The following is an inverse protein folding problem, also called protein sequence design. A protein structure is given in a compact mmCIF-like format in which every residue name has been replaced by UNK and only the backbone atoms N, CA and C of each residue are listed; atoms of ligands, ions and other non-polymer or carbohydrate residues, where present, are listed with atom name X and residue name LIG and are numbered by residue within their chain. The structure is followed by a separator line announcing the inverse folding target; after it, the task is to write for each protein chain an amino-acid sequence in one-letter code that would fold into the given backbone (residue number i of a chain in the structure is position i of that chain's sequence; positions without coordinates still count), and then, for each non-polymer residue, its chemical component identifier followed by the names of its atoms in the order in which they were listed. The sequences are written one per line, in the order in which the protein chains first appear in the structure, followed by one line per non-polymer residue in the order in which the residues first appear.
data_IF_715913852339
#
_entry.id   IF_715913852339
#
_cell.length_a   1.000
_cell.length_b   1.000
_cell.length_c   1.000
_cell.angle_alpha   90.00
_cell.angle_beta   90.00
_cell.angle_gamma   90.00
#
_symmetry.space_group_name_H-M   'P 1'
#
loop_
_entity.id
_entity.type
_entity.pdbx_description
1 polymer ?
#
# COMPACT_ATOMS: atom_id res chain seq x y z
N UNK A 1 -3.10 23.29 25.07
CA UNK A 1 -4.23 21.84 25.03
C UNK A 1 -5.39 21.99 25.91
N UNK A 2 -6.80 22.00 25.20
CA UNK A 2 -7.72 22.05 25.45
C UNK A 2 -8.31 20.27 26.26
N UNK A 3 -8.68 20.23 27.22
CA UNK A 3 -9.18 19.28 27.69
C UNK A 3 -10.23 18.85 28.20
N UNK A 4 -11.14 18.09 28.17
CA UNK A 4 -12.63 18.13 28.03
C UNK A 4 -12.74 16.57 28.93
N UNK A 5 -14.26 16.48 29.78
CA UNK A 5 -14.28 15.51 30.70
C UNK A 5 -14.79 14.37 29.62
N UNK A 6 -14.80 13.06 30.53
CA UNK A 6 -15.64 11.64 29.78
C UNK A 6 -16.84 11.84 29.04
N UNK A 7 -17.72 12.92 30.14
CA UNK A 7 -18.92 13.06 29.62
C UNK A 7 -19.23 13.50 28.27
N UNK A 8 -18.29 14.58 27.75
CA UNK A 8 -18.40 15.69 26.72
C UNK A 8 -17.68 14.63 25.44
N UNK A 9 -16.39 13.91 25.91
CA UNK A 9 -15.83 13.32 25.04
C UNK A 9 -17.07 12.24 24.32
N UNK A 10 -17.83 11.40 25.47
CA UNK A 10 -19.02 10.63 25.17
C UNK A 10 -20.02 11.02 24.47
N UNK A 11 -20.45 12.15 24.56
CA UNK A 11 -21.12 13.12 23.78
C UNK A 11 -20.97 13.36 22.19
N UNK A 12 -19.65 14.21 22.44
CA UNK A 12 -19.24 14.29 21.14
C UNK A 12 -18.78 12.68 20.12
N UNK A 13 -18.61 11.75 20.75
CA UNK A 13 -18.20 10.56 19.95
C UNK A 13 -19.62 9.69 19.83
N UNK A 14 -20.62 10.09 20.15
CA UNK A 14 -22.00 9.24 20.29
C UNK A 14 -21.69 8.02 21.39
N UNK A 15 -20.72 7.68 21.85
CA UNK A 15 -20.85 6.56 22.90
C UNK A 15 -21.21 6.98 24.59
N UNK A 16 -21.44 5.62 25.17
CA UNK A 16 -21.28 5.65 26.36
C UNK A 16 -20.48 6.62 27.44
N UNK A 17 -20.24 6.96 28.70
CA UNK A 17 -19.40 7.70 29.12
C UNK A 17 -18.53 6.22 29.97
N UNK A 18 -19.55 5.11 30.51
CA UNK A 18 -18.79 3.67 30.69
C UNK A 18 -17.42 3.34 29.47
N UNK A 19 -17.86 3.52 28.25
CA UNK A 19 -17.42 3.14 27.53
C UNK A 19 -16.12 3.42 26.96
N UNK A 20 -16.22 5.15 27.03
CA UNK A 20 -15.68 5.93 27.42
C UNK A 20 -14.19 6.53 27.65
N UNK A 21 -14.46 5.64 29.22
CA UNK A 21 -13.82 5.34 30.86
C UNK A 21 -13.02 3.75 30.04
N UNK A 22 -13.24 3.11 28.95
CA UNK A 22 -12.83 1.52 29.41
C UNK A 22 -11.96 2.09 27.94
N UNK A 23 -12.13 2.86 27.20
CA UNK A 23 -10.93 3.31 26.00
C UNK A 23 -9.71 3.75 26.77
N UNK A 24 -10.22 5.03 27.55
CA UNK A 24 -8.76 5.27 28.13
C UNK A 24 -8.11 4.70 28.78
N UNK A 25 -8.37 3.83 29.86
CA UNK A 25 -8.16 2.51 30.53
C UNK A 25 -7.18 1.79 29.96
N UNK A 26 -7.63 1.37 28.54
CA UNK A 26 -7.04 0.86 27.46
C UNK A 26 -6.31 1.35 26.38
N UNK A 27 -5.49 2.62 27.22
CA UNK A 27 -4.74 3.48 26.60
C UNK A 27 -5.09 3.85 24.89
N UNK A 28 -6.16 3.78 24.49
CA UNK A 28 -6.96 3.56 23.32
C UNK A 28 -7.33 5.14 22.44
N UNK A 29 -7.02 6.21 23.73
CA UNK A 29 -7.14 7.44 23.46
C UNK A 29 -5.98 8.34 23.42
N UNK A 30 -5.34 8.74 22.51
CA UNK A 30 -3.81 9.33 22.83
C UNK A 30 -3.89 10.77 23.70
N UNK A 31 -2.57 11.15 24.69
CA UNK A 31 -2.85 12.28 25.39
C UNK A 31 -3.84 11.99 26.54
N UNK A 32 -4.95 10.77 26.63
CA UNK A 32 -5.41 11.24 28.00
C UNK A 32 -4.38 10.92 29.23
N UNK A 33 -4.63 12.30 30.40
CA UNK A 33 -3.93 12.76 31.43
C UNK A 33 -5.20 11.65 32.30
N UNK A 34 -4.64 10.98 33.63
CA UNK A 34 -5.38 10.61 34.30
C UNK A 34 -5.29 11.27 36.08
N UNK A 35 -6.28 12.25 36.30
CA UNK A 35 -6.17 13.05 37.84
C UNK A 35 -7.25 12.37 39.04
N UNK A 36 -6.40 11.42 40.09
CA UNK A 36 -6.93 10.96 40.65
C UNK A 36 -8.02 9.61 39.98
N UNK A 37 -9.74 9.64 39.74
CA UNK A 37 -10.21 8.50 39.38
C UNK A 37 -10.96 9.20 37.82
N UNK A 38 -10.42 10.46 37.58
CA UNK A 38 -11.15 11.41 36.54
C UNK A 38 -9.82 11.47 35.78
N UNK A 39 -10.53 10.47 34.09
CA UNK A 39 -9.72 10.80 32.92
C UNK A 39 -10.25 12.74 32.25
N UNK A 40 -9.09 12.42 32.14
CA UNK A 40 -8.96 14.23 31.15
C UNK A 40 -8.65 14.21 29.60
N UNK A 41 -9.65 14.12 28.59
CA UNK A 41 -9.17 13.52 27.02
C UNK A 41 -8.95 15.24 26.53
N UNK A 42 -7.92 14.90 25.84
CA UNK A 42 -7.74 16.52 24.43
C UNK A 42 -8.83 16.66 24.17
N UNK A 43 -9.16 17.41 23.79
CA UNK A 43 -10.63 18.56 22.92
C UNK A 43 -10.33 17.95 21.65
N UNK A 44 -9.50 17.76 20.91
CA UNK A 44 -9.35 17.28 19.58
C UNK A 44 -9.08 16.07 19.47
N UNK A 45 -9.21 14.98 20.50
CA UNK A 45 -8.92 13.84 20.29
C UNK A 45 -9.60 13.29 18.89
N UNK A 46 -9.30 12.29 18.52
CA UNK A 46 -10.07 11.50 17.24
C UNK A 46 -11.35 10.49 18.24
N UNK A 47 -12.14 9.88 17.62
CA UNK A 47 -12.90 9.01 18.14
C UNK A 47 -12.39 7.97 17.64
N UNK A 48 -12.20 7.10 18.51
CA UNK A 48 -11.43 5.77 18.78
C UNK A 48 -11.88 4.61 17.93
N UNK A 49 -11.53 4.51 16.83
CA UNK A 49 -11.72 2.98 15.96
C UNK A 49 -12.70 2.17 17.06
N UNK A 50 -14.28 1.26 16.68
CA UNK A 50 -14.45 0.41 17.24
C UNK A 50 -13.71 -1.20 17.59
N UNK A 51 -13.25 -1.57 18.44
CA UNK A 51 -12.56 -2.75 18.02
C UNK A 51 -13.55 -4.25 17.64
N UNK A 52 -14.86 -3.66 17.40
CA UNK A 52 -15.57 -4.74 16.97
C UNK A 52 -15.22 -4.72 15.67
N UNK A 53 -14.97 -3.87 14.85
CA UNK A 53 -14.71 -3.89 13.26
C UNK A 53 -13.69 -5.05 13.03
N UNK A 54 -12.81 -5.10 13.67
CA UNK A 54 -11.42 -6.28 13.67
C UNK A 54 -12.16 -7.63 14.48
N UNK A 55 -12.90 -7.71 14.73
CA UNK A 55 -13.34 -8.74 15.05
C UNK A 55 -12.88 -10.27 14.41
N UNK A 56 -12.24 -11.13 14.63
CA UNK A 56 -11.57 -12.33 13.74
C UNK A 56 -10.14 -11.94 13.49
N UNK A 57 -10.07 -10.74 13.26
CA UNK A 57 -8.70 -10.13 12.74
C UNK A 57 -7.56 -10.16 13.63
N UNK A 58 -6.54 -11.09 14.21
CA UNK A 58 -5.73 -11.21 14.34
C UNK A 58 -4.13 -10.61 14.12
N UNK A 59 -4.36 -9.39 14.60
CA UNK A 59 -3.60 -8.35 14.42
C UNK A 59 -2.36 -8.51 15.96
N UNK A 60 -1.09 -8.32 15.61
CA UNK A 60 0.08 -8.26 16.28
C UNK A 60 0.06 -7.47 17.03
N UNK A 61 0.03 -7.80 18.64
CA UNK A 61 0.59 -6.29 19.38
C UNK A 61 1.00 -5.15 19.27
N UNK A 62 1.80 -5.57 18.75
CA UNK A 62 2.78 -4.44 18.14
C UNK A 62 2.59 -3.67 17.13
N UNK A 63 1.79 -3.76 15.82
CA UNK A 63 1.10 -3.14 15.03
C UNK A 63 -0.14 -2.89 15.44
N UNK A 64 -0.86 -3.05 16.18
CA UNK A 64 -2.11 -2.52 16.35
C UNK A 64 -1.99 -1.18 16.58
N UNK A 65 -0.98 -0.07 17.37
CA UNK A 65 -1.57 1.20 17.42
C UNK A 65 -1.22 2.11 16.30
N UNK A 66 -0.11 1.26 15.11
CA UNK A 66 0.13 2.01 14.02
C UNK A 66 -1.51 1.38 12.83
N UNK A 67 -1.61 0.33 12.99
CA UNK A 67 -2.76 0.11 12.16
C UNK A 67 -4.49 1.08 12.41
N UNK A 68 -4.36 1.18 13.84
CA UNK A 68 -5.44 1.96 14.49
C UNK A 68 -5.09 3.50 13.87
N UNK A 69 -4.18 3.91 13.86
CA UNK A 69 -4.12 5.19 13.86
C UNK A 69 -4.32 5.72 11.83
N UNK A 70 -4.09 4.26 11.48
CA UNK A 70 -3.96 4.76 9.62
C UNK A 70 -5.98 4.26 9.76
N UNK A 71 -6.29 3.04 10.16
CA UNK A 71 -7.72 3.74 10.42
C UNK A 71 -8.41 4.77 10.99
N UNK A 72 -7.77 5.40 11.69
CA UNK A 72 -8.81 6.96 12.09
C UNK A 72 -8.44 7.94 10.36
N UNK A 73 -7.27 7.46 10.34
CA UNK A 73 -7.22 8.71 9.02
C UNK A 73 -7.51 8.53 7.82
N UNK A 74 -7.75 7.33 7.36
CA UNK A 74 -8.79 7.05 6.75
C UNK A 74 -10.35 6.79 6.81
N UNK A 75 -10.75 6.51 7.99
CA UNK A 75 -12.04 7.20 8.83
C UNK A 75 -12.06 8.56 8.29
N UNK A 76 -11.19 9.79 8.45
CA UNK A 76 -10.75 11.26 7.85
C UNK A 76 -11.19 11.59 6.74
N UNK A 77 -10.62 10.79 5.85
CA UNK A 77 -10.67 10.94 4.18
C UNK A 77 -11.89 10.76 3.96
N UNK A 78 -12.70 9.61 4.25
CA UNK A 78 -14.05 8.57 3.82
C UNK A 78 -15.02 10.14 4.40
N UNK A 79 -14.72 11.12 5.47
CA UNK A 79 -15.57 12.16 5.59
C UNK A 79 -15.74 12.55 4.73
N UNK A 80 -14.86 13.39 3.94
CA UNK A 80 -14.52 14.15 2.52
C UNK A 80 -14.74 13.58 1.63
N UNK A 81 -14.94 12.18 1.13
CA UNK A 81 -16.09 11.87 -0.46
C UNK A 81 -17.67 12.24 -0.30
N UNK A 82 -17.80 12.31 -1.32
CA UNK A 82 -17.58 12.01 -2.47
C UNK A 82 -16.40 13.07 -2.86
N UNK A 83 -15.26 13.29 -3.38
CA UNK A 83 -14.46 14.19 -3.85
C UNK A 83 -15.34 14.59 -5.47
N UNK A 84 -15.42 15.86 -5.61
CA UNK A 84 -15.89 15.90 -7.13
C UNK A 84 -15.30 15.43 -8.24
N UNK A 85 -15.33 15.33 -9.29
CA UNK A 85 -14.89 14.43 -10.61
C UNK A 85 -13.50 15.15 -10.88
N UNK A 86 -13.25 16.39 -10.96
CA UNK A 86 -12.09 17.44 -11.01
C UNK A 86 -11.06 17.61 -9.94
N UNK A 87 -11.56 16.95 -8.40
CA UNK A 87 -10.43 16.40 -7.29
C UNK A 87 -9.57 15.62 -7.47
N UNK A 88 -10.71 14.50 -7.66
CA UNK A 88 -10.18 12.88 -7.89
C UNK A 88 -9.42 12.46 -9.03
N UNK A 89 -9.77 13.06 -10.23
CA UNK A 89 -8.97 13.48 -11.32
C UNK A 89 -7.34 13.87 -11.28
N UNK A 90 -7.32 15.32 -10.58
CA UNK A 90 -6.24 15.67 -10.28
C UNK A 90 -5.07 14.93 -9.38
N UNK A 91 -5.84 14.23 -7.86
CA UNK A 91 -5.23 13.76 -7.19
C UNK A 91 -4.42 12.52 -7.40
N UNK A 92 -5.05 11.88 -8.15
CA UNK A 92 -4.89 10.84 -9.08
C UNK A 92 -4.08 10.83 -9.82
N UNK A 93 -3.75 12.16 -10.59
CA UNK A 93 -2.71 12.24 -11.76
C UNK A 93 -1.47 13.00 -11.07
N UNK A 94 -1.44 13.68 -9.39
CA UNK A 94 -0.33 13.64 -9.09
C UNK A 94 0.38 12.92 -8.50
N UNK A 95 -0.72 11.89 -8.23
CA UNK A 95 -0.19 10.18 -7.31
C UNK A 95 0.65 9.46 -8.75
N UNK A 96 -0.08 9.45 -9.73
CA UNK A 96 0.29 8.48 -10.61
C UNK A 96 1.88 9.22 -11.42
N UNK A 97 2.04 10.51 -11.32
CA UNK A 97 3.50 11.25 -11.81
C UNK A 97 4.57 10.74 -10.30
N UNK A 98 3.96 10.65 -9.31
CA UNK A 98 4.70 10.49 -8.05
C UNK A 98 5.27 9.22 -7.59
N UNK A 99 4.40 8.50 -7.90
CA UNK A 99 4.98 7.25 -7.80
C UNK A 99 5.37 6.20 -8.88
N UNK A 100 5.10 7.03 -10.53
CA UNK A 100 6.13 6.45 -11.58
C UNK A 100 7.69 7.00 -11.16
N UNK A 101 8.01 8.34 -10.66
CA UNK A 101 8.83 8.69 -10.49
C UNK A 101 9.80 8.04 -9.48
N UNK A 102 9.31 7.96 -8.45
CA UNK A 102 9.97 7.23 -6.92
C UNK A 102 10.25 6.04 -7.29
N UNK A 103 8.93 4.75 -8.14
CA UNK A 103 9.02 3.60 -8.15
C UNK A 103 10.66 3.35 -9.04
N UNK A 104 10.51 3.97 -10.02
CA UNK A 104 11.68 3.71 -11.27
C UNK A 104 13.09 4.62 -10.64
N UNK A 105 13.08 5.74 -9.82
CA UNK A 105 14.44 6.49 -9.01
C UNK A 105 15.36 5.48 -8.25
N UNK A 106 14.26 4.39 -7.50
CA UNK A 106 14.74 3.31 -7.31
C UNK A 106 15.58 2.06 -7.46
N UNK A 107 14.81 2.04 -8.66
CA UNK A 107 15.97 1.17 -9.58
C UNK A 107 17.11 1.61 -10.76
N UNK A 108 17.18 2.61 -10.38
CA UNK A 108 18.13 3.65 -11.16
C UNK A 108 17.92 4.41 -12.08
N UNK A 109 16.55 4.88 -12.61
CA UNK A 109 15.86 5.59 -13.51
C UNK A 109 16.89 6.72 -13.42
N UNK A 110 16.93 7.91 -14.56
CA UNK A 110 18.06 9.25 -14.54
C UNK A 110 16.73 10.20 -14.91
N UNK A 111 15.57 10.03 -14.88
CA UNK A 111 14.36 10.78 -15.11
C UNK A 111 14.28 12.07 -13.67
N UNK A 112 14.20 12.93 -13.49
CA UNK A 112 14.07 14.22 -12.24
C UNK A 112 11.93 13.85 -12.84
N UNK A 113 11.91 14.12 -11.40
CA UNK A 113 10.41 14.40 -11.56
C UNK A 113 9.26 15.08 -12.22
N UNK A 114 10.04 16.44 -12.64
CA UNK A 114 9.28 16.94 -13.47
C UNK A 114 9.84 16.49 -15.33
N UNK A 115 10.92 15.78 -15.65
CA UNK A 115 11.07 15.11 -16.72
C UNK A 115 9.95 13.99 -16.64
N UNK A 116 10.04 13.23 -15.36
CA UNK A 116 8.94 12.40 -15.93
C UNK A 116 7.70 12.61 -16.11
N UNK A 117 6.89 13.82 -15.56
CA UNK A 117 5.46 14.49 -16.09
C UNK A 117 5.48 14.77 -17.20
N UNK A 118 6.75 15.07 -17.29
CA UNK A 118 6.88 15.25 -19.71
C UNK A 118 6.59 14.25 -20.17
N UNK A 119 7.21 13.02 -20.32
CA UNK A 119 7.36 11.92 -20.68
C UNK A 119 5.88 11.48 -20.45
N UNK A 120 5.12 11.39 -19.21
CA UNK A 120 3.93 11.14 -18.82
C UNK A 120 2.88 11.68 -20.01
N UNK A 121 3.49 13.07 -20.44
CA UNK A 121 2.26 14.18 -21.44
C UNK A 121 2.99 13.70 -22.89
N UNK A 122 4.09 12.63 -23.06
CA UNK A 122 4.18 12.59 -24.28
C UNK A 122 5.70 13.00 -25.20
N UNK A 123 6.21 13.58 -24.39
CA UNK A 123 7.65 14.72 -24.66
C UNK A 123 8.57 13.51 -24.48
N UNK A 124 9.92 13.94 -25.22
CA UNK A 124 10.51 13.03 -25.08
C UNK A 124 11.68 14.27 -24.19
N UNK A 125 12.80 13.55 -23.66
CA UNK A 125 14.06 14.62 -22.63
C UNK A 125 15.09 14.46 -23.54
N UNK A 126 15.94 15.24 -23.98
CA UNK A 126 17.23 15.48 -24.37
C UNK A 126 18.19 14.91 -23.30
N UNK A 127 19.19 14.00 -23.93
CA UNK A 127 20.25 13.82 -23.26
C UNK A 127 19.83 12.49 -22.29
N UNK A 128 18.70 12.08 -22.02
CA UNK A 128 18.10 11.00 -21.22
C UNK A 128 18.27 9.73 -22.07
N UNK A 129 18.32 8.48 -21.63
CA UNK A 129 18.69 6.82 -22.31
C UNK A 129 16.95 7.15 -22.79
N UNK A 130 16.98 6.57 -24.17
CA UNK A 130 15.58 5.95 -23.98
C UNK A 130 14.86 4.47 -23.07
N UNK A 131 15.93 3.88 -22.32
CA UNK A 131 15.50 2.93 -21.62
C UNK A 131 14.72 3.76 -20.22
N UNK A 132 14.64 4.76 -20.13
CA UNK A 132 14.53 5.64 -18.75
C UNK A 132 12.95 6.00 -19.43
N UNK A 133 12.89 6.59 -20.22
CA UNK A 133 11.70 7.25 -20.98
C UNK A 133 10.44 5.90 -21.16
N UNK A 134 10.95 4.32 -21.56
CA UNK A 134 10.32 3.64 -21.65
C UNK A 134 9.41 3.02 -20.25
N UNK A 135 10.26 2.78 -19.36
CA UNK A 135 10.22 2.59 -17.72
C UNK A 135 9.60 3.38 -17.48
N UNK A 136 9.25 5.00 -17.33
CA UNK A 136 8.17 5.83 -17.67
C UNK A 136 7.10 5.12 -17.60
N UNK A 137 7.01 5.18 -18.97
CA UNK A 137 5.70 5.16 -19.57
C UNK A 137 5.19 3.46 -19.01
N UNK A 138 5.89 2.68 -19.54
CA UNK A 138 5.41 1.62 -18.91
C UNK A 138 4.98 1.32 -17.36
N UNK A 139 5.56 2.03 -16.40
CA UNK A 139 5.01 1.72 -15.42
C UNK A 139 3.60 2.41 -15.35
N UNK A 140 3.35 4.08 -15.73
CA UNK A 140 1.86 4.41 -16.13
C UNK A 140 1.19 3.79 -16.70
N UNK A 141 1.40 2.88 -17.57
CA UNK A 141 0.39 2.20 -18.15
C UNK A 141 -0.07 0.96 -17.52
N UNK A 142 0.98 0.16 -16.54
CA UNK A 142 1.03 -0.78 -15.63
C UNK A 142 -0.53 -0.30 -14.07
N UNK A 143 0.26 1.23 -14.10
CA UNK A 143 -0.63 1.50 -13.22
C UNK A 143 -2.41 2.21 -13.71
N UNK A 144 -2.47 2.04 -14.97
CA UNK A 144 -3.48 2.74 -15.69
C UNK A 144 -4.33 0.85 -15.48
N UNK A 145 -4.02 -0.11 -16.13
CA UNK A 145 -4.31 -1.49 -15.95
C UNK A 145 -4.86 -2.11 -14.91
N UNK A 146 -3.85 -1.27 -13.67
CA UNK A 146 -4.50 -2.34 -12.22
C UNK A 146 -6.19 -0.82 -12.23
N UNK A 147 -5.63 0.54 -12.05
CA UNK A 147 -7.00 0.81 -11.82
C UNK A 147 -8.32 0.14 -12.73
N UNK A 148 -8.51 -0.22 -13.89
CA UNK A 148 -9.18 -0.71 -14.93
C UNK A 148 -9.62 -1.95 -14.00
N UNK A 149 -8.86 -2.97 -13.07
CA UNK A 149 -9.11 -4.32 -13.22
C UNK A 149 -9.37 -4.03 -11.50
N UNK A 150 -8.95 -3.42 -10.93
CA UNK A 150 -9.05 -3.54 -9.43
C UNK A 150 -10.31 -3.49 -8.92
N UNK A 151 -11.40 -3.32 -9.47
CA UNK A 151 -12.45 -3.45 -9.01
C UNK A 151 -13.47 -5.12 -9.23
N UNK A 152 -13.18 -5.46 -10.07
CA UNK A 152 -13.91 -6.45 -10.49
C UNK A 152 -12.44 -7.56 -10.35
N UNK A 153 -11.44 -8.08 -10.71
CA UNK A 153 -10.29 -8.40 -10.38
C UNK A 153 -9.33 -9.21 -9.43
N UNK A 154 -9.18 -10.43 -9.18
CA UNK A 154 -8.34 -11.01 -8.07
C UNK A 154 -7.22 -10.81 -8.57
N UNK A 155 -6.62 -10.59 -8.08
CA UNK A 155 -4.80 -10.95 -8.28
C UNK A 155 -4.51 -12.71 -8.28
N UNK A 156 -4.22 -12.59 -9.52
CA UNK A 156 -3.74 -13.71 -10.12
C UNK A 156 -2.24 -13.96 -10.90
N UNK A 157 -1.98 -15.12 -11.36
CA UNK A 157 -0.12 -15.42 -12.15
C UNK A 157 -0.43 -14.40 -13.35
N UNK A 158 -1.82 -14.42 -13.95
CA UNK A 158 -1.93 -13.45 -15.14
C UNK A 158 -1.82 -12.35 -14.83
N UNK A 159 -2.71 -11.72 -14.01
CA UNK A 159 -2.79 -10.32 -13.59
C UNK A 159 -1.28 -9.81 -13.06
N UNK A 160 -0.27 -10.66 -12.47
CA UNK A 160 1.17 -10.30 -12.44
C UNK A 160 1.86 -9.68 -13.33
N UNK A 161 1.61 -10.93 -14.20
CA UNK A 161 2.22 -10.99 -15.77
C UNK A 161 2.17 -10.45 -16.35
N UNK A 162 1.01 -9.91 -16.21
CA UNK A 162 0.54 -8.53 -17.20
C UNK A 162 1.49 -7.09 -16.72
N UNK A 163 1.07 -6.80 -15.59
CA UNK A 163 1.77 -6.10 -14.65
C UNK A 163 2.57 -5.99 -15.16
N UNK A 164 3.99 -7.12 -15.31
CA UNK A 164 5.29 -7.17 -15.38
C UNK A 164 5.56 -6.73 -16.81
N UNK A 165 4.25 -7.55 -17.90
CA UNK A 165 4.84 -7.09 -19.08
C UNK A 165 4.59 -6.01 -19.48
N UNK A 166 4.31 -4.84 -18.79
CA UNK A 166 3.70 -3.36 -19.48
C UNK A 166 5.16 -2.78 -18.27
N UNK A 167 5.62 -3.15 -16.67
CA UNK A 167 6.98 -2.41 -16.61
C UNK A 167 8.39 -3.05 -17.54
N UNK A 168 8.14 -4.04 -17.68
CA UNK A 168 9.37 -4.38 -18.67
C UNK A 168 9.33 -4.46 -19.99
N UNK A 169 8.39 -3.22 -20.51
CA UNK A 169 7.81 -3.31 -22.24
C UNK A 169 9.52 -3.25 -22.99
N UNK A 170 10.38 -2.36 -22.59
CA UNK A 170 11.64 -2.65 -23.07
C UNK A 170 12.08 -3.60 -23.19
N UNK A 171 12.37 -4.87 -22.71
CA UNK A 171 12.86 -5.93 -23.07
C UNK A 171 11.58 -7.10 -23.16
N UNK A 172 11.72 -7.36 -24.69
CA UNK A 172 10.51 -8.10 -25.53
C UNK A 172 10.62 -9.54 -24.69
N UNK A 173 11.92 -10.15 -24.39
CA UNK A 173 11.78 -11.93 -24.59
C UNK A 173 11.86 -11.97 -23.12
N UNK A 174 11.91 -11.02 -21.96
CA UNK A 174 11.68 -11.27 -20.40
C UNK A 174 10.43 -10.60 -20.04
N UNK A 175 9.60 -10.11 -20.39
CA UNK A 175 7.74 -9.40 -20.08
C UNK A 175 7.39 -10.29 -19.73
N UNK A 176 6.88 -10.50 -18.68
CA UNK A 176 5.93 -11.18 -18.52
C UNK A 176 5.99 -13.03 -18.13
N UNK A 177 7.42 -12.94 -18.15
CA UNK A 177 8.43 -14.35 -18.06
C UNK A 177 8.56 -14.74 -16.61
N UNK A 178 8.12 -15.99 -15.96
CA UNK A 178 9.24 -16.00 -14.61
C UNK A 178 10.38 -16.71 -15.36
N UNK A 179 11.52 -16.11 -14.44
CA UNK A 179 12.81 -16.63 -14.97
C UNK A 179 13.40 -17.95 -14.82
N UNK A 180 14.16 -18.52 -15.62
CA UNK A 180 14.63 -19.95 -15.60
C UNK A 180 15.92 -19.89 -15.46
N UNK A 181 16.69 -18.71 -14.61
CA UNK A 181 17.97 -18.61 -14.42
C UNK A 181 17.77 -18.48 -12.61
N UNK A 182 18.76 -19.04 -12.19
CA UNK A 182 18.91 -18.23 -10.62
C UNK A 182 19.48 -16.70 -10.76
N UNK A 183 19.06 -16.36 -10.19
CA UNK A 183 19.26 -14.66 -9.72
C UNK A 183 19.85 -14.25 -8.65
N UNK A 184 20.67 -13.10 -7.90
CA UNK A 184 21.18 -12.57 -6.71
C UNK A 184 20.58 -11.44 -6.56
N UNK A 185 19.94 -10.95 -5.35
CA UNK A 185 19.44 -9.69 -4.72
C UNK A 185 20.38 -8.96 -4.06
N UNK A 186 21.47 -8.13 -4.97
CA UNK A 186 22.64 -7.64 -4.09
C UNK A 186 22.22 -6.66 -2.45
N UNK A 187 22.49 -6.92 -1.92
CA UNK A 187 22.44 -6.54 -0.25
C UNK A 187 21.49 -7.59 0.28
N UNK A 188 20.92 -8.13 -0.15
CA UNK A 188 19.87 -9.13 0.68
C UNK A 188 20.27 -10.57 1.25
N UNK A 189 19.78 -10.39 2.73
CA UNK A 189 20.22 -11.42 3.07
C UNK A 189 19.72 -12.59 2.96
N UNK A 190 18.90 -12.84 2.23
CA UNK A 190 18.05 -14.29 1.57
C UNK A 190 18.35 -14.45 0.25
N UNK A 191 18.53 -15.33 -0.06
CA UNK A 191 18.79 -16.10 -1.60
C UNK A 191 17.52 -16.06 -2.07
N UNK A 192 16.97 -15.64 -3.15
CA UNK A 192 15.64 -15.78 -3.80
C UNK A 192 15.36 -17.25 -4.46
N UNK A 193 14.18 -17.93 -4.21
CA UNK A 193 13.99 -19.17 -4.65
C UNK A 193 14.41 -19.72 -6.16
N UNK A 194 14.69 -20.68 -6.30
CA UNK A 194 15.02 -21.32 -7.07
C UNK A 194 14.04 -21.44 -8.17
N UNK A 195 15.03 -21.66 -9.88
CA UNK A 195 13.40 -21.31 -10.67
C UNK A 195 12.73 -22.22 -11.16
N UNK A 196 12.72 -23.40 -10.36
CA UNK A 196 12.17 -24.60 -10.67
C UNK A 196 10.85 -23.99 -9.48
N UNK A 197 11.23 -23.41 -8.26
CA UNK A 197 10.13 -23.54 -7.15
C UNK A 197 9.11 -22.52 -7.61
N UNK A 198 9.84 -20.88 -8.42
CA UNK A 198 9.04 -19.94 -8.65
C UNK A 198 7.61 -20.31 -8.72
N UNK A 199 6.74 -21.22 -9.38
CA UNK A 199 5.43 -21.40 -9.98
C UNK A 199 4.58 -22.05 -8.76
N UNK A 200 5.00 -23.20 -7.80
CA UNK A 200 4.43 -23.27 -6.95
C UNK A 200 4.85 -22.36 -5.69
N UNK A 201 5.63 -21.88 -5.69
CA UNK A 201 5.75 -20.69 -4.43
C UNK A 201 4.77 -19.33 -4.91
N UNK A 202 4.59 -18.62 -6.22
CA UNK A 202 3.32 -18.08 -6.74
C UNK A 202 2.34 -17.94 -6.01
N UNK A 203 1.58 -19.55 -6.67
CA UNK A 203 0.58 -20.28 -6.69
C UNK A 203 0.51 -20.58 -5.41
N UNK A 204 1.36 -20.39 -3.85
CA UNK A 204 1.28 -20.52 -2.58
C UNK A 204 0.65 -19.05 -1.79
N UNK A 205 1.54 -18.07 -2.46
CA UNK A 205 1.36 -17.04 -2.41
C UNK A 205 0.03 -16.36 -2.22
N UNK A 206 -0.77 -17.16 -3.70
CA UNK A 206 -1.91 -16.40 -4.10
C UNK A 206 -2.72 -17.08 -3.40
N UNK A 207 -3.26 -18.30 -2.83
CA UNK A 207 -3.97 -19.18 -2.06
C UNK A 207 -3.65 -18.19 -0.80
N UNK A 208 -2.42 -18.28 -0.21
CA UNK A 208 -2.63 -17.47 1.50
C UNK A 208 -2.74 -16.36 1.25
N UNK A 209 -2.64 -15.80 0.29
CA UNK A 209 -2.95 -14.14 0.50
C UNK A 209 -4.70 -14.14 0.29
N UNK A 210 -5.81 -14.93 -0.74
CA UNK A 210 -7.01 -15.18 -0.31
C UNK A 210 -7.14 -15.50 0.94
N UNK A 211 -6.69 -16.62 1.87
CA UNK A 211 -6.96 -16.99 3.35
C UNK A 211 -7.11 -15.92 4.29
N UNK A 212 -5.92 -15.17 3.76
CA UNK A 212 -5.68 -13.97 4.91
C UNK A 212 -6.75 -12.77 4.71
N UNK A 213 -7.56 -12.47 3.80
CA UNK A 213 -8.60 -12.11 3.42
C UNK A 213 -9.37 -11.69 4.35
N UNK A 214 -10.09 -12.67 5.04
CA UNK A 214 -10.53 -12.49 6.26
C UNK A 214 -10.20 -12.42 7.68
N UNK A 215 -8.98 -12.46 7.33
CA UNK A 215 -8.26 -13.01 8.86
C UNK A 215 -7.34 -12.04 9.25
N UNK A 216 -6.84 -11.06 8.12
CA UNK A 216 -5.44 -10.40 8.93
C UNK A 216 -6.05 -8.90 8.22
N UNK A 217 -5.68 -7.54 8.98
CA UNK A 217 -5.82 -6.31 8.50
C UNK A 217 -5.65 -6.28 7.24
N UNK A 218 -5.92 -5.10 6.33
CA UNK A 218 -6.00 -5.21 4.81
C UNK A 218 -4.76 -4.64 4.81
N UNK A 219 -3.63 -3.54 5.46
CA UNK A 219 -2.50 -3.16 5.23
C UNK A 219 -1.07 -3.70 5.80
N UNK A 220 -1.22 -4.86 6.58
CA UNK A 220 -1.28 -6.15 7.01
C UNK A 220 -0.60 -6.63 6.34
N UNK A 221 -1.65 -7.12 5.34
CA UNK A 221 -1.99 -8.51 4.14
C UNK A 221 -1.23 -8.14 3.24
N UNK A 222 -1.54 -7.04 2.52
CA UNK A 222 -0.35 -6.07 1.55
C UNK A 222 1.02 -6.24 2.19
N UNK A 223 0.72 -5.91 3.17
CA UNK A 223 2.69 -5.83 3.19
C UNK A 223 3.29 -7.20 3.31
N UNK A 224 2.47 -8.42 3.63
CA UNK A 224 3.27 -9.76 3.85
C UNK A 224 3.20 -9.99 2.50
N UNK A 225 1.97 -9.78 1.47
CA UNK A 225 2.30 -10.50 0.22
C UNK A 225 3.43 -10.06 -0.59
N UNK A 226 3.66 -8.39 -0.56
CA UNK A 226 4.67 -7.59 -1.05
C UNK A 226 5.79 -7.87 -0.52
N UNK A 227 6.12 -8.54 0.98
CA UNK A 227 7.39 -9.28 1.40
C UNK A 227 7.27 -10.56 0.52
N UNK A 228 6.48 -11.33 0.86
CA UNK A 228 6.84 -13.16 0.01
C UNK A 228 6.85 -12.81 -1.42
N UNK A 229 6.31 -11.78 -2.17
CA UNK A 229 6.48 -11.60 -3.38
C UNK A 229 8.31 -11.12 -4.07
N UNK A 230 8.70 -10.53 -2.91
CA UNK A 230 9.96 -10.13 -3.46
C UNK A 230 11.27 -11.33 -2.85
N UNK A 231 10.09 -11.99 -1.71
CA UNK A 231 10.89 -13.35 -1.74
C UNK A 231 11.28 -14.39 -2.46
N UNK A 232 10.44 -14.39 -3.35
CA UNK A 232 10.14 -15.23 -4.42
C UNK A 232 11.23 -14.78 -5.32
N UNK A 233 10.98 -13.30 -5.66
CA UNK A 233 11.75 -12.67 -6.69
C UNK A 233 11.39 -13.39 -8.68
N UNK A 234 10.23 -13.48 -8.63
CA UNK A 234 10.17 -14.31 -10.02
C UNK A 234 10.53 -13.84 -11.36
N UNK A 235 11.24 -12.80 -11.48
CA UNK A 235 11.48 -12.58 -12.82
C UNK A 235 12.91 -11.75 -12.50
N UNK A 236 13.20 -11.67 -13.83
CA UNK A 236 14.53 -11.45 -14.03
C UNK A 236 15.11 -10.24 -14.10
N UNK A 237 14.37 -9.05 -13.75
CA UNK A 237 14.44 -7.59 -14.06
C UNK A 237 12.90 -7.33 -13.45
N UNK A 238 12.56 -5.88 -13.07
CA UNK A 238 11.21 -5.28 -12.84
C UNK A 238 10.13 -6.21 -11.54
N UNK A 239 11.18 -6.94 -10.68
CA UNK A 239 10.32 -7.58 -9.30
C UNK A 239 9.92 -6.43 -8.77
N UNK A 240 10.53 -5.17 -8.07
CA UNK A 240 10.56 -4.33 -7.53
C UNK A 240 9.30 -3.69 -7.90
N UNK A 241 9.42 -2.60 -8.77
CA UNK A 241 8.16 -1.72 -9.40
C UNK A 241 7.16 -2.87 -10.02
N UNK A 242 7.01 -3.98 -9.70
CA UNK A 242 6.12 -4.78 -10.14
C UNK A 242 5.35 -4.78 -8.56
N UNK A 243 6.01 -5.79 -7.83
CA UNK A 243 5.94 -5.69 -6.04
C UNK A 243 4.93 -4.30 -5.83
N UNK A 244 5.91 -3.16 -6.04
CA UNK A 244 5.15 -1.96 -5.93
C UNK A 244 3.87 -1.68 -6.04
N UNK A 245 3.77 -1.82 -7.61
CA UNK A 245 2.50 -1.87 -8.67
C UNK A 245 1.42 -2.66 -7.32
N UNK A 246 1.61 -3.78 -7.38
CA UNK A 246 0.65 -4.89 -6.97
C UNK A 246 -0.03 -4.40 -5.26
N UNK A 247 1.00 -3.67 -4.76
CA UNK A 247 0.34 -2.89 -3.32
C UNK A 247 -0.42 -1.78 -3.48
N UNK A 248 -1.25 -1.07 -4.71
CA UNK A 248 -2.54 -0.45 -4.99
C UNK A 248 -3.58 -1.12 -5.33
#
# INVERSE_FOLDING_TARGET
MEYIKVSQAAEKWGLSPRRVRLLCAQNRIDGVIQKGKLYMIPENAPKPVDARTLKGIKISKELSPLLLKIDALKAELDKKRPLTQGEAERLRNEFMVDFTYNSNAIEGNTLTLKETAMVLEGMTIDQKPLKDHLEAVGHRDAFLYIEDIAKDTRISETVIKNIHSLVLMNRPEDKGVFRKIPVTIMGAYTEPVQPYMIEPKMTELLAENEKRKKKMHPIERIARFHLEFEGIHPFIDGNGRTGRLLLN
#
